data_IF_732958628014
#
_entry.id   IF_732958628014
#
_cell.length_a   1.000
_cell.length_b   1.000
_cell.length_c   1.000
_cell.angle_alpha   90.00
_cell.angle_beta   90.00
_cell.angle_gamma   90.00
#
_symmetry.space_group_name_H-M   'P 1'
#
loop_
_entity.id
_entity.type
_entity.pdbx_description
1 polymer ?
#
# COMPACT_ATOMS: atom_id res chain seq x y z
N UNK A 1 0.66 -18.46 3.17
CA UNK A 1 0.97 -16.92 3.37
C UNK A 1 -0.55 -16.42 2.42
N UNK A 2 -1.93 -16.25 3.16
CA UNK A 2 -2.92 -15.47 2.20
C UNK A 2 -2.39 -14.07 1.54
N UNK A 3 -2.35 -14.26 0.53
CA UNK A 3 -2.47 -13.19 -0.24
C UNK A 3 -3.70 -12.13 -0.55
N UNK A 4 -3.65 -11.39 0.35
CA UNK A 4 -4.99 -10.07 0.18
C UNK A 4 -5.18 -9.51 -1.25
N UNK A 5 -5.95 -9.13 -1.83
CA UNK A 5 -5.68 -8.84 -3.12
C UNK A 5 -7.50 -8.05 -3.33
N UNK A 6 -7.44 -6.84 -3.41
CA UNK A 6 -8.81 -6.11 -3.47
C UNK A 6 -8.53 -4.81 -4.51
N UNK A 7 -9.64 -4.60 -5.66
CA UNK A 7 -9.30 -3.47 -6.55
C UNK A 7 -9.97 -2.94 -6.35
N UNK A 8 -9.27 -1.07 -6.46
CA UNK A 8 -9.39 -0.12 -5.96
C UNK A 8 -9.42 1.15 -7.00
N UNK A 9 -10.07 1.87 -7.46
CA UNK A 9 -9.49 2.87 -8.40
C UNK A 9 -8.44 3.60 -7.87
N UNK A 10 -7.88 4.07 -8.72
CA UNK A 10 -7.14 5.46 -8.95
C UNK A 10 -8.10 6.60 -8.21
N UNK A 11 -7.49 7.46 -7.85
CA UNK A 11 -8.08 8.84 -7.29
C UNK A 11 -6.81 10.06 -8.17
N UNK A 12 -7.67 11.48 -8.21
CA UNK A 12 -6.47 12.45 -8.40
C UNK A 12 -5.67 11.98 -8.85
N UNK A 13 -4.70 12.77 -9.06
CA UNK A 13 -3.12 12.69 -9.41
C UNK A 13 -2.48 11.66 -8.53
N UNK A 14 -2.72 10.39 -9.61
CA UNK A 14 -2.16 9.14 -9.04
C UNK A 14 -2.33 8.33 -7.67
N UNK A 15 -3.49 9.42 -6.86
CA UNK A 15 -3.13 8.65 -5.37
C UNK A 15 -4.12 7.36 -5.45
N UNK A 16 -4.08 6.67 -4.25
CA UNK A 16 -4.58 5.40 -4.59
C UNK A 16 -4.61 4.87 -2.79
N UNK A 17 -6.10 4.68 -2.68
CA UNK A 17 -5.92 4.01 -1.03
C UNK A 17 -6.08 2.36 -1.00
N UNK A 18 -5.02 2.68 0.05
CA UNK A 18 -4.64 1.23 0.69
C UNK A 18 -6.10 0.91 1.60
N UNK A 19 -7.06 -0.33 1.00
CA UNK A 19 -7.97 -0.42 2.00
C UNK A 19 -7.43 -0.98 2.77
N UNK A 20 -8.78 -0.73 4.10
CA UNK A 20 -8.72 -1.30 5.71
C UNK A 20 -8.03 -1.96 6.21
N UNK A 21 -8.54 -3.28 5.43
CA UNK A 21 -7.67 -4.68 5.63
C UNK A 21 -6.07 -4.86 5.36
N UNK A 22 -5.27 -4.21 4.89
CA UNK A 22 -4.33 -4.26 4.05
C UNK A 22 -3.37 -3.44 5.26
N UNK A 23 -4.05 -2.21 5.31
CA UNK A 23 -3.42 -1.40 6.34
C UNK A 23 -3.73 -1.72 7.61
N UNK A 24 -4.61 -2.11 8.31
CA UNK A 24 -4.90 -3.05 9.46
C UNK A 24 -3.88 -4.02 9.67
N UNK A 25 -3.47 -4.73 8.38
CA UNK A 25 -2.61 -6.09 8.66
C UNK A 25 -1.23 -5.52 8.66
N UNK A 26 -0.53 -4.54 8.02
CA UNK A 26 0.63 -3.97 7.59
C UNK A 26 1.09 -2.80 9.14
N UNK A 27 -0.21 -2.76 9.76
CA UNK A 27 0.16 -1.47 10.84
C UNK A 27 -0.09 -0.34 10.02
N UNK A 28 -0.44 0.24 8.88
CA UNK A 28 -0.34 1.27 8.86
C UNK A 28 -0.96 2.58 9.16
N UNK A 29 -0.73 3.22 9.82
CA UNK A 29 -0.98 4.84 10.57
C UNK A 29 -0.79 5.82 10.45
N UNK A 30 -1.41 7.12 10.28
CA UNK A 30 -1.11 8.46 10.33
C UNK A 30 -0.09 8.88 10.23
N UNK A 31 1.08 8.90 9.05
CA UNK A 31 2.67 9.30 9.65
C UNK A 31 3.32 7.92 9.41
N UNK A 32 2.99 7.44 9.22
CA UNK A 32 3.48 5.85 9.00
C UNK A 32 4.27 6.09 7.31
N UNK A 33 6.17 5.84 6.93
CA UNK A 33 6.39 5.93 5.84
C UNK A 33 6.41 4.52 5.16
N UNK A 34 6.20 5.10 3.60
CA UNK A 34 6.26 3.58 3.08
C UNK A 34 7.23 3.69 1.91
N UNK A 35 8.17 2.89 2.00
CA UNK A 35 9.03 2.99 0.58
C UNK A 35 8.47 2.86 -0.70
N UNK A 36 8.28 3.17 -1.83
CA UNK A 36 7.43 3.31 -3.03
C UNK A 36 8.57 2.95 -4.22
N UNK A 37 8.84 1.66 -4.93
CA UNK A 37 9.59 1.00 -5.97
C UNK A 37 8.65 0.40 -6.82
N UNK A 38 9.39 0.67 -8.17
CA UNK A 38 8.84 -0.16 -9.22
C UNK A 38 9.42 -1.94 -9.35
N UNK A 39 8.77 -2.56 -9.36
CA UNK A 39 9.25 -3.87 -9.48
C UNK A 39 8.40 -4.68 -11.33
N UNK A 40 9.50 -4.56 -11.97
CA UNK A 40 8.41 -5.19 -13.57
C UNK A 40 7.10 -4.31 -13.72
N UNK A 41 6.62 -4.40 -14.03
CA UNK A 41 5.09 -4.02 -14.10
C UNK A 41 4.00 -4.05 -12.94
N UNK A 42 5.14 -3.67 -11.81
CA UNK A 42 3.90 -3.83 -10.49
C UNK A 42 4.54 -2.20 -9.72
N UNK A 43 3.84 -1.75 -8.79
CA UNK A 43 4.45 -1.37 -8.23
C UNK A 43 4.54 -1.61 -6.68
N UNK A 44 5.51 -1.51 -6.04
CA UNK A 44 5.72 -2.29 -4.13
C UNK A 44 5.72 -0.93 -3.24
N UNK A 45 5.10 -1.37 -2.53
CA UNK A 45 5.06 -0.61 -1.49
C UNK A 45 5.54 -1.21 -0.39
N UNK A 46 6.40 -0.91 0.77
CA UNK A 46 7.23 -1.49 1.80
C UNK A 46 7.44 -0.35 3.33
N UNK A 47 7.01 -1.25 4.12
CA UNK A 47 6.55 -0.07 5.37
C UNK A 47 7.89 0.14 5.71
N UNK A 48 8.61 1.35 5.82
CA UNK A 48 9.54 1.51 6.69
C UNK A 48 9.42 1.34 8.67
N UNK A 49 9.48 0.97 8.93
CA UNK A 49 9.89 1.02 10.33
C UNK A 49 11.00 1.88 10.74
N UNK A 50 10.79 2.52 12.06
CA UNK A 50 12.06 3.50 12.73
C UNK A 50 12.30 2.85 13.87
#
# INVERSE_FOLDING_TARGET
MEELRERVEVLDQGRVTIPKNIRDRLGIKTGSILEVYIKGKAIIMEVLLK
#
